data_IF_325325042155
#
_entry.id   IF_325325042155
#
_cell.length_a   1.000
_cell.length_b   1.000
_cell.length_c   1.000
_cell.angle_alpha   90.00
_cell.angle_beta   90.00
_cell.angle_gamma   90.00
#
_symmetry.space_group_name_H-M   'P 1'
#
loop_
_entity.id
_entity.type
_entity.pdbx_description
1 polymer ?
#
# COMPACT_ATOMS: atom_id res chain seq x y z
N UNK A 1 -15.35 -2.43 -13.78
CA UNK A 1 -16.29 -3.66 -14.26
C UNK A 1 -17.26 -3.34 -14.96
N UNK A 2 -17.91 -2.05 -14.75
CA UNK A 2 -19.09 -1.68 -15.94
C UNK A 2 -18.15 -1.52 -17.50
N UNK A 3 -17.20 -0.67 -17.61
CA UNK A 3 -16.24 0.22 -18.42
C UNK A 3 -15.73 -1.40 -19.45
N UNK A 4 -15.49 -2.84 -18.95
CA UNK A 4 -15.01 -3.76 -19.36
C UNK A 4 -15.99 -4.52 -19.57
N UNK A 5 -17.52 -4.01 -19.04
CA UNK A 5 -18.62 -5.10 -19.86
C UNK A 5 -19.09 -3.98 -20.99
N UNK A 6 -19.03 -3.00 -21.39
CA UNK A 6 -19.62 -2.33 -22.56
C UNK A 6 -18.61 -2.16 -23.46
N UNK A 7 -17.55 -2.14 -23.47
CA UNK A 7 -16.73 -3.00 -24.43
C UNK A 7 -16.20 -4.09 -24.84
N UNK A 8 -17.23 -5.19 -24.02
CA UNK A 8 -16.88 -6.57 -24.50
C UNK A 8 -15.52 -6.95 -24.06
N UNK A 9 -14.59 -6.62 -23.81
CA UNK A 9 -13.56 -6.95 -23.32
C UNK A 9 -13.01 -7.95 -22.64
N UNK A 10 -14.32 -8.17 -21.94
CA UNK A 10 -14.31 -9.58 -21.22
C UNK A 10 -14.65 -10.72 -21.80
N UNK A 11 -14.99 -11.02 -23.19
CA UNK A 11 -14.81 -11.92 -23.78
C UNK A 11 -13.78 -12.83 -24.85
N UNK A 12 -12.60 -11.75 -24.50
CA UNK A 12 -11.48 -12.42 -24.55
C UNK A 12 -10.54 -12.30 -23.67
N UNK A 13 -10.43 -11.91 -22.47
CA UNK A 13 -9.46 -12.04 -21.58
C UNK A 13 -10.13 -13.22 -20.23
N UNK A 14 -11.45 -13.47 -20.52
CA UNK A 14 -12.27 -14.22 -19.31
C UNK A 14 -12.21 -15.82 -19.80
N UNK A 15 -11.71 -16.62 -18.73
CA UNK A 15 -11.71 -17.93 -19.25
C UNK A 15 -12.59 -18.59 -18.50
N UNK A 16 -13.50 -17.83 -17.38
CA UNK A 16 -14.30 -18.60 -16.92
C UNK A 16 -14.43 -18.26 -15.12
N UNK A 17 -15.16 -19.06 -14.78
CA UNK A 17 -15.09 -18.70 -12.78
C UNK A 17 -13.77 -20.16 -12.94
N UNK A 18 -12.73 -19.79 -12.38
CA UNK A 18 -12.04 -20.38 -11.68
C UNK A 18 -11.57 -20.81 -10.33
N UNK A 19 -11.47 -21.69 -9.52
CA UNK A 19 -10.93 -21.73 -8.12
C UNK A 19 -9.55 -21.50 -8.10
N UNK A 20 -8.66 -21.51 -9.33
CA UNK A 20 -7.31 -21.22 -9.23
C UNK A 20 -6.96 -19.54 -8.77
N UNK A 21 -7.88 -18.61 -8.94
CA UNK A 21 -8.07 -18.11 -8.30
C UNK A 21 -7.58 -17.52 -7.16
N UNK A 22 -7.85 -18.89 -5.98
CA UNK A 22 -7.63 -19.22 -4.42
C UNK A 22 -6.30 -19.88 -4.33
N UNK A 23 -5.82 -20.13 -5.58
CA UNK A 23 -4.09 -20.78 -4.95
C UNK A 23 -3.05 -19.94 -4.39
N UNK A 24 -2.90 -18.87 -4.44
CA UNK A 24 -1.87 -17.91 -4.03
C UNK A 24 -2.40 -17.00 -3.28
N UNK A 25 -3.53 -16.72 -2.74
CA UNK A 25 -3.97 -16.25 -1.19
C UNK A 25 -3.01 -15.73 -0.48
N UNK A 26 -2.00 -17.01 0.22
CA UNK A 26 -1.41 -17.00 0.95
C UNK A 26 -0.25 -16.20 0.61
N UNK A 27 0.43 -15.86 -0.24
CA UNK A 27 1.75 -14.93 -0.98
C UNK A 27 0.77 -13.60 -1.17
N UNK A 28 -0.36 -13.67 -1.22
CA UNK A 28 -1.14 -12.35 -1.69
C UNK A 28 -1.00 -11.68 -0.38
N UNK A 29 -2.21 -12.86 0.95
CA UNK A 29 -2.38 -11.91 2.11
C UNK A 29 -1.04 -11.08 2.86
N UNK A 30 0.07 -12.16 2.69
CA UNK A 30 1.61 -11.66 3.14
C UNK A 30 1.66 -10.55 2.48
N UNK A 31 1.82 -10.27 1.22
CA UNK A 31 2.34 -8.83 1.06
C UNK A 31 1.26 -7.93 0.78
N UNK A 32 -0.30 -7.98 0.93
CA UNK A 32 -1.35 -7.47 1.08
C UNK A 32 -1.24 -6.86 2.64
N UNK A 33 -0.94 -7.54 3.65
CA UNK A 33 -1.09 -7.39 5.40
C UNK A 33 0.04 -6.29 5.87
N UNK A 34 1.24 -6.00 5.31
CA UNK A 34 2.13 -5.18 5.78
C UNK A 34 1.50 -3.88 5.08
N UNK A 35 1.41 -3.48 3.63
CA UNK A 35 1.03 -2.45 3.28
C UNK A 35 -0.13 -2.73 3.53
N UNK A 36 -1.12 -2.85 4.12
CA UNK A 36 -2.49 -2.17 4.89
C UNK A 36 -2.02 -1.63 6.17
N UNK A 37 -0.96 -2.21 7.10
CA UNK A 37 -0.71 -2.01 8.09
C UNK A 37 0.45 -0.39 8.15
N UNK A 38 0.84 -0.26 6.84
CA UNK A 38 2.03 0.81 6.52
C UNK A 38 1.05 2.01 6.42
N UNK A 39 -0.25 1.49 5.51
CA UNK A 39 -1.25 3.14 5.56
C UNK A 39 -2.34 3.33 6.66
N UNK A 40 -2.81 2.06 7.30
CA UNK A 40 -3.23 2.32 8.84
C UNK A 40 -1.90 2.67 10.03
N UNK A 41 -0.83 2.71 10.61
CA UNK A 41 -0.22 3.15 11.42
C UNK A 41 -0.17 4.50 10.87
N UNK A 42 0.25 4.44 9.76
CA UNK A 42 0.50 6.40 8.91
C UNK A 42 -1.22 7.11 9.38
N UNK A 43 -2.20 6.58 9.18
CA UNK A 43 -3.94 7.26 9.24
C UNK A 43 -3.64 7.78 11.10
N UNK A 44 -3.35 6.87 12.01
CA UNK A 44 -3.46 6.44 13.58
C UNK A 44 -2.42 7.62 13.56
N UNK A 45 -0.79 7.39 13.00
CA UNK A 45 -0.23 8.42 13.49
C UNK A 45 -0.27 10.19 13.14
N UNK A 46 -1.18 10.45 12.33
CA UNK A 46 -1.62 12.02 12.11
C UNK A 46 -2.79 11.89 13.01
N UNK A 47 -4.18 11.04 13.20
CA UNK A 47 -4.78 10.89 13.68
C UNK A 47 -5.24 11.62 15.18
N UNK A 48 -3.57 11.27 16.07
CA UNK A 48 -3.67 11.63 17.45
C UNK A 48 -3.52 13.12 17.77
N UNK A 49 -3.06 13.63 16.56
CA UNK A 49 -2.61 15.48 16.66
C UNK A 49 -4.22 16.24 16.40
N UNK A 50 -5.56 15.59 15.75
CA UNK A 50 -7.17 15.91 16.10
C UNK A 50 -7.66 15.42 17.65
N UNK A 51 -7.26 14.32 18.17
CA UNK A 51 -7.17 14.20 19.01
C UNK A 51 -7.12 14.57 20.08
N UNK A 52 -5.64 15.08 20.29
CA UNK A 52 -4.54 15.66 20.86
C UNK A 52 -5.02 17.55 21.37
N UNK A 53 -5.61 18.07 19.85
CA UNK A 53 -6.04 19.38 19.61
C UNK A 53 -7.34 19.70 20.42
N UNK A 54 -8.38 18.67 20.26
CA UNK A 54 -9.58 18.44 20.79
C UNK A 54 -9.70 18.76 22.57
N UNK A 55 -8.17 18.28 22.83
CA UNK A 55 -8.23 18.10 24.35
C UNK A 55 -7.36 19.60 24.59
N UNK A 56 -7.18 20.27 24.15
CA UNK A 56 -6.76 21.83 23.83
C UNK A 56 -7.69 22.68 24.22
N UNK A 57 -9.08 22.73 23.27
CA UNK A 57 -9.66 23.44 23.36
C UNK A 57 -10.43 23.80 22.21
N UNK A 58 -11.46 24.53 21.76
CA UNK A 58 -12.41 24.92 20.84
C UNK A 58 -12.11 25.31 19.67
N UNK A 59 -11.15 26.38 20.24
CA UNK A 59 -10.38 27.32 18.94
C UNK A 59 -8.79 26.33 18.26
N UNK A 60 -7.95 25.24 19.33
CA UNK A 60 -7.06 24.45 18.69
C UNK A 60 -7.67 23.48 17.63
N UNK A 61 -8.87 23.07 18.25
CA UNK A 61 -9.31 21.73 17.53
C UNK A 61 -9.96 22.46 15.86
N UNK A 62 -10.69 23.40 15.64
CA UNK A 62 -10.91 24.23 14.50
C UNK A 62 -10.14 24.73 14.02
N UNK A 63 -8.75 24.92 14.07
CA UNK A 63 -7.66 25.29 13.38
C UNK A 63 -7.35 23.74 12.90
N UNK A 64 -6.83 23.22 14.08
CA UNK A 64 -6.57 21.74 13.20
C UNK A 64 -7.24 21.03 12.58
N UNK A 65 -8.43 21.09 12.39
CA UNK A 65 -9.48 20.62 11.17
C UNK A 65 -9.25 21.36 9.88
N UNK A 66 -9.01 22.69 9.84
CA UNK A 66 -8.41 23.16 8.52
C UNK A 66 -7.24 22.67 8.37
N UNK A 67 -6.05 22.88 9.19
CA UNK A 67 -4.95 22.51 8.63
C UNK A 67 -5.08 21.07 8.20
N UNK A 68 -5.72 20.11 9.12
CA UNK A 68 -5.92 18.78 8.21
C UNK A 68 -5.97 18.29 7.15
N UNK A 69 -7.52 19.23 6.77
CA UNK A 69 -8.33 19.17 5.66
C UNK A 69 -7.60 19.84 4.65
N UNK A 70 -6.18 20.92 4.63
CA UNK A 70 -5.41 21.34 3.48
C UNK A 70 -4.03 20.10 3.35
N UNK A 71 -3.68 19.35 4.48
CA UNK A 71 -3.21 18.54 4.45
C UNK A 71 -3.36 17.46 3.28
N UNK A 72 -4.74 16.80 3.89
CA UNK A 72 -5.05 16.19 2.78
C UNK A 72 -5.14 16.04 1.41
N UNK A 73 -6.07 17.47 0.74
CA UNK A 73 -5.97 18.26 -0.68
C UNK A 73 -4.43 17.90 -0.89
N UNK A 74 -3.59 18.47 -0.22
CA UNK A 74 -2.25 18.06 -0.97
C UNK A 74 -1.57 16.73 -1.14
N UNK A 75 -2.36 15.56 0.12
CA UNK A 75 -1.92 14.11 -0.13
C UNK A 75 -2.81 13.37 -1.25
N UNK A 76 -3.60 14.17 -2.20
CA UNK A 76 -4.07 13.55 -3.32
C UNK A 76 -3.17 13.55 -4.70
N UNK A 77 -2.32 14.63 -4.53
CA UNK A 77 -1.16 15.18 -5.74
C UNK A 77 -0.18 13.62 -5.34
N UNK A 78 0.46 13.68 -4.37
CA UNK A 78 1.61 11.98 -4.19
C UNK A 78 0.47 10.32 -4.29
N UNK A 79 -0.60 10.64 -4.08
CA UNK A 79 -1.41 9.57 -4.35
C UNK A 79 -1.60 8.99 -6.10
N UNK A 80 -2.10 10.26 -6.41
CA UNK A 80 -2.02 9.66 -8.02
C UNK A 80 -0.73 9.59 -8.58
N UNK A 81 0.13 10.51 -8.29
CA UNK A 81 1.78 10.27 -8.94
C UNK A 81 2.50 9.22 -8.64
N UNK A 82 2.17 8.70 -7.21
CA UNK A 82 2.75 7.68 -6.51
C UNK A 82 1.96 6.28 -7.38
N UNK A 83 0.93 6.27 -7.86
CA UNK A 83 0.26 5.12 -8.23
C UNK A 83 0.69 4.47 -9.87
N UNK A 84 1.45 5.71 -10.55
CA UNK A 84 1.72 6.17 -11.94
C UNK A 84 3.29 5.42 -11.84
N UNK A 85 3.73 6.07 -10.45
CA UNK A 85 5.42 5.58 -10.10
C UNK A 85 5.22 4.01 -10.13
N UNK A 86 4.52 3.68 -9.36
CA UNK A 86 4.49 1.83 -8.94
C UNK A 86 4.71 1.86 -9.90
N UNK A 87 3.80 1.59 -10.84
CA UNK A 87 2.79 0.77 -12.15
C UNK A 87 4.50 1.13 -13.42
N UNK A 88 5.23 1.95 -13.39
CA UNK A 88 6.39 2.70 -14.27
C UNK A 88 7.51 1.49 -13.83
N UNK A 89 8.10 1.90 -12.38
CA UNK A 89 9.15 1.46 -11.78
C UNK A 89 8.94 -0.32 -12.05
N UNK A 90 8.00 -0.91 -11.50
CA UNK A 90 7.41 -2.44 -11.76
C UNK A 90 7.63 -3.01 -13.37
N UNK A 91 7.07 -1.98 -14.26
CA UNK A 91 7.28 -2.13 -15.86
C UNK A 91 8.87 -2.45 -16.07
N UNK A 92 9.68 -1.34 -15.58
CA UNK A 92 11.61 -1.46 -16.18
C UNK A 92 12.01 -2.46 -15.19
N UNK A 93 11.43 -3.06 -13.63
CA UNK A 93 11.93 -4.05 -13.04
C UNK A 93 11.84 -5.19 -13.74
N UNK A 94 10.46 -5.43 -14.28
CA UNK A 94 10.27 -7.25 -15.07
C UNK A 94 10.63 -7.21 -16.14
N UNK A 95 10.76 -5.93 -17.09
CA UNK A 95 11.67 -6.01 -18.20
C UNK A 95 13.19 -6.16 -17.86
N UNK A 96 13.83 -6.09 -17.03
CA UNK A 96 15.08 -6.26 -16.75
C UNK A 96 16.29 -4.68 -16.99
N UNK A 97 15.41 -3.66 -17.39
CA UNK A 97 15.64 -2.50 -17.30
C UNK A 97 16.20 -1.62 -15.81
N UNK A 98 16.94 -2.09 -15.34
CA UNK A 98 17.75 -1.65 -13.89
C UNK A 98 17.84 -0.01 -13.89
N UNK A 99 18.34 0.19 -15.43
CA UNK A 99 18.73 1.86 -15.49
C UNK A 99 17.76 2.62 -15.34
N UNK A 100 16.43 2.38 -16.56
CA UNK A 100 15.43 3.07 -16.59
C UNK A 100 15.06 3.26 -15.36
N UNK A 101 14.72 2.51 -14.38
CA UNK A 101 13.79 2.27 -13.30
C UNK A 101 14.64 3.01 -12.45
N UNK A 102 16.16 3.13 -12.35
CA UNK A 102 16.52 4.55 -11.19
C UNK A 102 16.40 5.66 -11.89
N UNK A 103 16.48 6.03 -13.10
CA UNK A 103 16.51 7.45 -13.67
C UNK A 103 14.70 7.87 -13.57
N UNK A 104 13.51 7.27 -13.09
CA UNK A 104 12.44 7.24 -13.53
C UNK A 104 11.97 7.48 -12.22
N UNK A 105 12.72 6.97 -11.02
CA UNK A 105 13.11 7.40 -9.51
C UNK A 105 13.51 8.26 -9.59
N UNK A 106 14.97 8.84 -9.77
CA UNK A 106 15.27 10.06 -9.39
C UNK A 106 15.19 11.60 -10.18
N UNK A 107 14.40 10.83 -10.92
CA UNK A 107 13.23 12.39 -12.02
C UNK A 107 12.27 12.85 -11.09
N UNK A 108 11.66 11.46 -10.93
CA UNK A 108 10.58 11.63 -9.90
C UNK A 108 10.66 12.49 -8.81
N UNK A 109 11.87 12.24 -7.88
CA UNK A 109 12.35 12.31 -6.77
C UNK A 109 12.37 14.16 -6.59
N UNK A 110 13.33 14.40 -7.87
CA UNK A 110 13.64 15.92 -8.38
C UNK A 110 11.82 16.53 -8.83
N UNK A 111 11.58 16.02 -9.83
CA UNK A 111 9.77 16.27 -9.67
C UNK A 111 8.91 16.65 -8.13
N UNK A 112 8.92 15.85 -7.51
CA UNK A 112 8.06 16.00 -6.35
C UNK A 112 8.85 16.61 -5.45
N UNK A 113 10.27 16.91 -5.42
CA UNK A 113 10.60 17.77 -4.21
C UNK A 113 9.99 19.23 -5.12
N UNK A 114 10.16 19.69 -6.39
CA UNK A 114 9.65 20.91 -6.92
C UNK A 114 8.37 21.24 -6.34
N UNK A 115 7.51 20.33 -7.13
CA UNK A 115 6.20 20.60 -6.62
C UNK A 115 5.56 20.86 -5.51
N UNK A 116 6.15 19.66 -4.27
CA UNK A 116 6.11 20.05 -2.57
C UNK A 116 6.57 20.89 -2.10
N UNK A 117 7.53 22.11 -2.89
CA UNK A 117 8.33 23.14 -2.65
C UNK A 117 6.94 23.99 -2.87
N UNK A 118 6.33 23.97 -4.10
CA UNK A 118 5.38 25.16 -4.79
C UNK A 118 3.98 24.86 -3.96
N UNK A 119 4.11 23.75 -3.89
CA UNK A 119 2.53 23.07 -2.79
C UNK A 119 3.08 23.99 -1.60
N UNK A 120 4.06 23.68 -0.60
CA UNK A 120 4.10 24.26 0.51
C UNK A 120 3.98 25.85 0.73
N UNK A 121 5.22 26.68 -0.70
CA UNK A 121 4.58 27.72 -1.07
C UNK A 121 3.24 28.65 -0.85
N UNK A 122 2.39 28.29 -1.47
CA UNK A 122 0.92 28.19 -1.83
C UNK A 122 0.42 28.05 -0.42
N UNK A 123 0.88 27.39 0.02
CA UNK A 123 -0.06 27.50 1.94
C UNK A 123 0.44 28.24 2.54
N UNK A 124 1.56 28.82 2.43
CA UNK A 124 2.19 29.79 3.25
C UNK A 124 1.54 30.93 2.75
N UNK A 125 1.83 31.07 1.85
CA UNK A 125 1.20 32.97 1.02
C UNK A 125 -0.36 33.06 0.81
N UNK A 126 -1.09 31.75 1.34
CA UNK A 126 -2.61 31.91 1.76
C UNK A 126 -3.15 31.76 2.72
N UNK A 127 -2.11 31.80 3.99
CA UNK A 127 -2.33 31.42 5.74
C UNK A 127 -3.21 32.24 6.03
N UNK A 128 -2.92 33.80 5.53
CA UNK A 128 -4.30 34.35 5.76
C UNK A 128 -5.60 34.62 5.17
N UNK A 129 -5.64 33.76 3.72
CA UNK A 129 -6.87 34.18 3.25
C UNK A 129 -7.88 32.63 3.48
N UNK A 130 -6.82 31.24 4.20
CA UNK A 130 -7.74 30.29 4.12
C UNK A 130 -8.52 30.50 5.19
N UNK A 131 -8.15 30.95 6.40
CA UNK A 131 -9.17 31.25 7.50
C UNK A 131 -10.36 31.93 7.30
N UNK A 132 -10.15 32.99 6.79
CA UNK A 132 -11.69 33.72 6.19
C UNK A 132 -12.46 32.55 4.93
N UNK A 133 -11.99 31.88 4.28
CA UNK A 133 -12.79 30.91 3.29
C UNK A 133 -13.61 30.09 4.57
N UNK A 134 -13.01 29.64 5.44
CA UNK A 134 -13.76 28.78 6.26
C UNK A 134 -14.03 29.30 7.18
N UNK A 135 -14.64 30.33 7.35
CA UNK A 135 -15.19 31.35 8.50
C UNK A 135 -14.61 31.06 9.95
N UNK A 136 -13.30 30.97 9.87
CA UNK A 136 -12.65 30.64 11.48
C UNK A 136 -13.02 31.80 12.49
N UNK A 137 -13.62 31.64 13.92
CA UNK A 137 -13.42 32.46 14.70
C UNK A 137 -11.70 33.29 15.18
N UNK A 138 -12.07 34.47 15.15
CA UNK A 138 -10.36 35.14 15.44
C UNK A 138 -9.17 34.12 16.26
N UNK A 139 -9.48 33.82 17.56
CA UNK A 139 -8.90 33.16 18.50
C UNK A 139 -8.54 31.78 17.39
N UNK A 140 -9.27 31.15 16.73
CA UNK A 140 -9.06 29.99 16.02
C UNK A 140 -8.01 30.32 14.58
N UNK A 141 -8.31 31.76 14.14
CA UNK A 141 -7.50 32.01 12.68
C UNK A 141 -6.30 32.39 13.34
N UNK A 142 -5.72 33.13 14.41
CA UNK A 142 -4.58 33.12 15.13
C UNK A 142 -3.76 31.94 15.38
N UNK A 143 -4.49 30.78 15.78
CA UNK A 143 -3.72 29.49 15.75
C UNK A 143 -3.43 29.12 14.39
N UNK A 144 -4.69 29.18 13.59
CA UNK A 144 -4.22 28.16 12.32
C UNK A 144 -3.11 29.12 11.36
N UNK A 145 -3.12 30.70 11.40
CA UNK A 145 -1.86 31.20 10.94
C UNK A 145 -0.45 30.97 11.65
N UNK A 146 -0.46 30.34 12.69
CA UNK A 146 0.78 29.88 13.39
C UNK A 146 1.18 28.86 13.32
N UNK A 147 -0.01 27.65 12.31
CA UNK A 147 0.96 26.68 12.03
C UNK A 147 1.15 26.61 10.74
N UNK A 148 0.14 27.57 10.25
CA UNK A 148 0.61 27.26 8.11
C UNK A 148 2.11 27.01 7.89
N UNK A 149 2.76 27.55 8.60
CA UNK A 149 4.64 27.15 8.13
C UNK A 149 4.78 25.98 8.08
N UNK A 150 4.38 25.31 9.52
CA UNK A 150 4.30 24.04 9.69
C UNK A 150 3.63 22.82 8.54
N UNK A 151 2.04 23.13 8.43
CA UNK A 151 1.74 22.77 7.32
C UNK A 151 2.48 22.93 5.99
N UNK A 152 3.52 23.61 5.57
CA UNK A 152 4.48 24.13 4.43
C UNK A 152 5.35 23.33 4.58
N UNK A 153 6.28 22.79 5.28
CA UNK A 153 7.60 22.12 5.34
C UNK A 153 6.62 20.54 5.78
N UNK A 154 5.66 20.11 6.36
CA UNK A 154 5.51 19.02 6.36
C UNK A 154 4.60 18.27 5.31
N UNK A 155 3.97 19.38 4.24
CA UNK A 155 3.41 18.79 2.94
C UNK A 155 4.55 18.83 2.31
N UNK A 156 5.69 19.44 2.28
CA UNK A 156 6.91 19.57 1.01
C UNK A 156 7.63 18.50 1.66
N UNK A 157 7.96 17.88 2.39
CA UNK A 157 8.60 16.71 2.91
C UNK A 157 8.00 15.33 2.71
N UNK A 158 6.53 15.81 3.25
CA UNK A 158 5.50 14.28 2.40
C UNK A 158 5.32 14.38 0.76
N UNK A 159 5.52 15.59 0.12
CA UNK A 159 5.36 14.96 -1.27
C UNK A 159 6.71 14.27 -1.73
N UNK A 160 8.12 14.98 -1.38
CA UNK A 160 9.50 14.78 -1.42
C UNK A 160 9.84 13.29 -1.09
N UNK A 161 8.89 12.77 -0.40
CA UNK A 161 9.41 11.17 0.30
C UNK A 161 8.12 10.19 -0.58
N UNK A 162 7.70 10.56 -1.19
CA UNK A 162 6.55 9.53 -2.16
C UNK A 162 6.97 8.92 -3.11
N UNK A 163 7.82 9.17 -3.97
CA UNK A 163 8.66 8.35 -4.70
C UNK A 163 9.93 7.25 -4.45
N UNK A 164 10.64 7.61 -3.00
CA UNK A 164 11.10 6.68 -2.99
C UNK A 164 10.10 5.56 -1.93
N UNK A 165 8.92 5.82 -1.52
CA UNK A 165 7.76 5.29 -0.71
C UNK A 165 7.09 4.29 -2.01
N UNK A 166 6.65 5.29 -3.30
CA UNK A 166 6.68 4.10 -4.47
C UNK A 166 7.69 3.07 -4.86
N UNK A 167 8.48 3.50 -5.09
CA UNK A 167 9.72 2.60 -5.08
C UNK A 167 9.56 1.82 -4.56
N UNK A 168 9.66 1.75 -3.01
CA UNK A 168 10.10 0.23 -2.14
C UNK A 168 8.58 -0.50 -2.73
N UNK A 169 7.90 0.13 -2.63
CA UNK A 169 6.19 -0.53 -2.70
C UNK A 169 6.58 -1.12 -4.18
N UNK A 170 6.76 -0.53 -4.92
CA UNK A 170 7.45 -1.30 -6.47
C UNK A 170 8.12 -2.68 -6.62
N UNK A 171 9.67 -2.49 -5.86
CA UNK A 171 10.38 -3.96 -5.34
C UNK A 171 9.55 -4.89 -4.16
N UNK A 172 8.37 -4.71 -3.81
CA UNK A 172 8.23 -5.48 -2.45
C UNK A 172 8.57 -5.45 -1.37
N UNK A 173 9.22 -4.21 -1.14
CA UNK A 173 9.98 -4.01 0.38
C UNK A 173 8.80 -2.95 1.64
N UNK A 174 7.48 -3.97 1.14
CA UNK A 174 6.37 -3.65 1.94
C UNK A 174 6.50 -3.28 3.93
N UNK A 175 7.97 -4.54 4.27
CA UNK A 175 8.18 -4.70 5.52
C UNK A 175 8.95 -3.99 6.18
N UNK A 176 10.00 -3.06 5.12
CA UNK A 176 11.07 -2.57 5.42
C UNK A 176 10.26 -0.50 5.09
N UNK A 177 9.49 -1.13 4.67
CA UNK A 177 8.81 0.31 4.93
C UNK A 177 7.44 0.20 6.38
N UNK A 178 7.38 -0.35 6.14
CA UNK A 178 6.06 -0.76 7.83
C UNK A 178 7.24 0.01 9.16
N UNK A 179 8.10 -0.38 9.10
CA UNK A 179 9.23 -0.48 9.80
C UNK A 179 9.73 0.67 10.44
N UNK A 180 10.14 1.59 8.79
CA UNK A 180 10.21 3.25 8.85
C UNK A 180 9.39 3.90 9.07
N UNK A 181 8.28 3.63 8.87
CA UNK A 181 6.82 4.45 9.29
C UNK A 181 6.79 5.01 10.77
N UNK A 182 6.73 3.19 11.03
CA UNK A 182 6.75 3.04 13.02
C UNK A 182 7.61 4.52 12.94
N UNK A 183 9.27 4.36 12.66
CA UNK A 183 10.53 4.91 13.30
C UNK A 183 9.80 6.47 13.11
N UNK A 184 9.03 6.85 12.25
CA UNK A 184 9.25 8.45 12.04
C UNK A 184 8.03 8.69 12.86
N UNK A 185 6.48 8.15 12.82
CA UNK A 185 5.81 8.31 13.23
C UNK A 185 5.79 8.13 14.98
N UNK A 186 5.60 6.74 15.07
CA UNK A 186 5.62 6.89 16.64
C UNK A 186 6.75 6.64 17.49
N UNK A 187 8.02 6.75 17.07
CA UNK A 187 9.51 6.55 17.86
C UNK A 187 9.79 8.38 18.18
N UNK A 188 9.50 9.06 16.44
CA UNK A 188 10.43 10.49 16.43
C UNK A 188 8.90 11.27 16.83
N UNK A 189 7.87 11.51 15.72
CA UNK A 189 7.13 12.57 15.54
C UNK A 189 5.76 12.66 16.87
N UNK A 190 5.65 11.19 17.33
CA UNK A 190 4.61 11.11 18.31
C UNK A 190 5.45 11.83 20.19
N UNK A 191 6.40 11.32 20.55
CA UNK A 191 7.09 11.36 21.70
C UNK A 191 7.81 13.12 21.51
N UNK A 192 7.77 13.50 20.25
CA UNK A 192 8.78 14.73 20.21
C UNK A 192 7.17 16.24 19.90
N UNK A 193 6.54 15.65 19.54
CA UNK A 193 5.09 16.31 19.20
C UNK A 193 4.54 16.62 20.74
N UNK A 194 4.23 15.56 21.20
CA UNK A 194 3.73 15.48 22.81
C UNK A 194 4.15 16.33 23.48
N UNK A 195 5.51 16.14 23.67
CA UNK A 195 6.68 16.79 24.76
C UNK A 195 6.75 17.89 24.43
N UNK A 196 6.64 18.70 23.44
CA UNK A 196 6.80 20.01 23.09
C UNK A 196 5.63 20.90 23.77
N UNK A 197 4.54 20.21 22.90
CA UNK A 197 2.83 20.10 22.78
C UNK A 197 2.65 20.88 24.54
N UNK A 198 2.91 19.60 25.62
CA UNK A 198 2.80 19.59 27.05
C UNK A 198 3.73 20.09 27.97
N UNK A 199 5.02 19.52 27.89
CA UNK A 199 5.90 19.73 28.70
C UNK A 199 6.32 21.01 28.54
N UNK A 200 7.09 21.44 27.13
CA UNK A 200 7.59 22.49 26.83
C UNK A 200 6.03 23.50 26.57
N UNK A 201 5.19 23.36 26.89
CA UNK A 201 3.88 24.88 26.95
C UNK A 201 3.85 24.65 25.38
N UNK A 202 4.46 24.46 24.36
CA UNK A 202 3.72 25.24 22.58
C UNK A 202 2.73 24.41 22.32
N UNK A 203 1.60 23.87 23.31
CA UNK A 203 0.37 23.38 22.57
C UNK A 203 0.59 23.08 21.19
N UNK A 204 -0.63 23.60 19.75
CA UNK A 204 -0.47 23.02 18.54
C UNK A 204 0.86 22.91 17.70
N UNK A 205 1.33 24.01 17.91
CA UNK A 205 2.65 24.57 17.04
C UNK A 205 3.80 23.05 17.76
N UNK A 206 4.11 23.29 18.85
CA UNK A 206 5.10 21.85 19.27
C UNK A 206 4.22 20.72 18.65
N UNK A 207 2.89 20.19 18.53
CA UNK A 207 2.56 19.32 18.24
C UNK A 207 3.12 18.92 16.58
N UNK A 208 2.84 19.99 15.87
CA UNK A 208 3.28 20.07 14.23
C UNK A 208 4.32 20.28 14.28
N UNK A 209 5.11 20.60 15.06
CA UNK A 209 6.94 20.26 15.13
C UNK A 209 7.18 18.85 15.10
N UNK A 210 6.38 18.34 15.91
CA UNK A 210 6.81 17.03 15.77
C UNK A 210 5.95 16.07 14.17
N UNK A 211 5.01 16.72 13.80
CA UNK A 211 4.88 15.62 12.47
C UNK A 211 5.58 16.09 11.61
N UNK A 212 6.17 17.66 11.29
CA UNK A 212 7.28 18.19 10.30
C UNK A 212 8.54 17.19 10.86
N UNK A 213 9.11 17.14 11.81
CA UNK A 213 10.58 15.88 11.82
C UNK A 213 9.78 14.44 12.24
N UNK A 214 8.74 14.24 12.56
CA UNK A 214 8.54 12.63 11.72
C UNK A 214 8.13 12.63 10.19
N UNK A 215 7.90 13.73 9.15
CA UNK A 215 7.44 13.69 7.98
C UNK A 215 9.30 13.82 7.03
N UNK A 216 9.87 14.71 7.55
CA UNK A 216 11.31 14.45 7.40
C UNK A 216 11.91 13.36 7.89
N UNK A 217 11.95 12.76 9.10
CA UNK A 217 12.46 11.43 9.00
C UNK A 217 12.25 9.78 7.86
N UNK A 218 10.74 9.98 7.67
CA UNK A 218 9.90 9.14 6.50
C UNK A 218 10.03 9.58 5.14
N UNK A 219 10.84 11.29 5.49
CA UNK A 219 11.41 11.27 4.08
C UNK A 219 12.78 10.86 3.78
N UNK A 220 13.75 10.68 4.73
CA UNK A 220 14.94 10.81 4.87
C UNK A 220 15.25 8.88 4.98
N UNK A 221 14.90 8.66 5.78
CA UNK A 221 15.12 6.80 5.70
C UNK A 221 14.53 6.11 4.61
N UNK A 222 13.80 5.95 3.92
CA UNK A 222 13.68 5.67 2.78
C UNK A 222 14.40 5.94 1.39
N UNK A 223 14.62 7.27 1.91
CA UNK A 223 15.30 7.25 0.37
C UNK A 223 16.99 7.33 0.79
N UNK A 224 17.63 7.21 1.66
CA UNK A 224 18.86 6.73 2.44
C UNK A 224 18.51 4.69 1.88
N UNK A 225 17.71 4.56 2.15
CA UNK A 225 17.85 3.24 1.89
C UNK A 225 18.00 2.79 0.62
N UNK A 226 17.14 3.46 -0.26
CA UNK A 226 17.07 3.61 -1.94
C UNK A 226 18.08 3.65 -2.21
N UNK A 227 19.04 4.79 -1.81
CA UNK A 227 20.34 4.73 -2.24
C UNK A 227 21.49 3.67 -2.02
N UNK A 228 21.38 2.77 -1.37
CA UNK A 228 21.51 1.83 -1.11
C UNK A 228 21.32 0.34 -1.76
N UNK A 229 20.20 0.36 -2.48
CA UNK A 229 19.27 -0.74 -3.26
C UNK A 229 20.45 -1.63 -4.59
N UNK A 230 20.35 -2.69 -4.25
CA UNK A 230 20.85 -3.32 -5.65
C UNK A 230 19.56 -3.47 -6.87
N UNK A 231 19.14 -2.12 -7.48
CA UNK A 231 18.79 -2.26 -8.58
C UNK A 231 18.80 -3.83 -9.63
N UNK A 232 20.03 -3.86 -9.61
CA UNK A 232 20.49 -5.27 -10.95
C UNK A 232 19.43 -6.34 -10.38
N UNK A 233 20.14 -6.79 -8.74
CA UNK A 233 19.36 -7.80 -7.97
C UNK A 233 18.23 -7.78 -8.00
N UNK A 234 17.40 -6.45 -7.93
CA UNK A 234 15.93 -6.57 -8.02
C UNK A 234 15.50 -6.84 -9.18
N UNK A 235 15.93 -6.21 -10.78
CA UNK A 235 15.54 -6.78 -11.34
C UNK A 235 16.00 -7.98 -11.93
N UNK A 236 16.35 -8.80 -11.17
CA UNK A 236 16.61 -10.28 -11.40
C UNK A 236 15.43 -10.91 -10.60
N UNK A 237 15.13 -10.69 -9.56
CA UNK A 237 14.38 -10.96 -8.49
C UNK A 237 13.54 -11.37 -9.48
N UNK A 238 12.95 -9.76 -9.68
CA UNK A 238 11.49 -9.45 -10.26
C UNK A 238 10.95 -10.18 -11.54
N UNK A 239 12.10 -10.50 -12.59
CA UNK A 239 12.23 -11.16 -13.97
C UNK A 239 12.31 -12.51 -13.39
N UNK A 240 12.71 -13.87 -12.63
CA UNK A 240 12.57 -14.55 -12.16
C UNK A 240 11.30 -14.91 -11.64
N UNK A 241 10.60 -14.47 -10.99
CA UNK A 241 9.93 -14.24 -10.25
C UNK A 241 8.65 -14.54 -11.57
N UNK A 242 8.56 -13.81 -12.45
CA UNK A 242 7.82 -13.75 -13.60
C UNK A 242 7.71 -14.96 -14.47
N UNK A 243 9.11 -15.66 -14.47
CA UNK A 243 9.16 -16.75 -15.43
C UNK A 243 8.45 -17.92 -14.68
N UNK A 244 8.75 -18.12 -13.62
CA UNK A 244 8.64 -18.73 -12.78
C UNK A 244 6.83 -18.89 -12.74
N UNK A 245 6.20 -17.87 -12.69
CA UNK A 245 5.03 -17.96 -12.91
C UNK A 245 4.11 -18.03 -14.32
N UNK A 246 5.01 -17.62 -15.79
CA UNK A 246 4.87 -18.11 -16.87
C UNK A 246 4.82 -19.58 -17.25
N UNK A 247 6.14 -20.55 -16.41
CA UNK A 247 6.57 -21.57 -16.50
C UNK A 247 5.84 -22.69 -15.75
N UNK A 248 4.91 -21.99 -14.67
CA UNK A 248 3.64 -22.70 -13.88
C UNK A 248 2.25 -23.07 -14.61
N UNK A 249 1.98 -21.87 -15.40
CA UNK A 249 0.87 -21.81 -16.24
C UNK A 249 0.81 -22.70 -17.35
N UNK A 250 2.09 -22.65 -18.30
CA UNK A 250 2.72 -23.60 -19.36
C UNK A 250 2.79 -25.14 -18.84
N UNK A 251 3.24 -25.36 -17.65
CA UNK A 251 3.09 -27.04 -17.26
C UNK A 251 1.53 -27.08 -17.06
N UNK A 252 0.73 -26.11 -16.40
CA UNK A 252 -0.53 -26.72 -15.81
C UNK A 252 -1.67 -26.74 -16.97
N UNK A 253 -1.21 -25.79 -17.88
CA UNK A 253 -1.85 -25.99 -19.68
C UNK A 253 -1.51 -27.19 -20.36
N UNK A 254 -0.59 -27.80 -20.35
CA UNK A 254 0.09 -28.75 -20.82
C UNK A 254 0.01 -30.37 -20.42
N UNK A 255 -0.19 -29.91 -19.05
CA UNK A 255 -1.04 -31.37 -18.21
C UNK A 255 -2.13 -31.91 -18.74
N UNK A 256 -2.91 -31.09 -19.00
CA UNK A 256 -4.13 -32.58 -19.95
C UNK A 256 -3.76 -33.18 -21.17
N UNK A 257 -2.59 -32.59 -22.25
CA UNK A 257 -2.35 -33.07 -23.09
C UNK A 257 -1.23 -33.90 -22.76
N UNK A 258 -0.30 -34.11 -22.07
CA UNK A 258 0.23 -34.50 -21.50
C UNK A 258 -0.25 -36.21 -20.95
N UNK A 259 -1.06 -36.23 -20.21
CA UNK A 259 -2.24 -37.05 -19.64
C UNK A 259 -2.72 -37.82 -21.02
N UNK A 260 -3.33 -37.10 -22.02
CA UNK A 260 -3.98 -37.66 -23.14
C UNK A 260 -2.66 -38.30 -23.90
N UNK A 261 -1.28 -38.12 -24.28
CA UNK A 261 -0.76 -38.59 -24.70
C UNK A 261 0.12 -39.71 -23.81
N UNK A 262 0.48 -39.70 -22.73
CA UNK A 262 0.80 -40.94 -21.74
C UNK A 262 -0.55 -42.27 -21.46
N UNK A 263 -1.74 -41.36 -21.86
CA UNK A 263 -2.74 -42.61 -22.12
C UNK A 263 -2.78 -43.43 -23.79
N UNK A 264 -2.72 -42.25 -24.87
CA UNK A 264 -2.03 -43.18 -25.78
C UNK A 264 -0.86 -44.18 -25.75
N UNK A 265 -0.14 -43.59 -25.43
CA UNK A 265 1.43 -44.59 -25.45
C UNK A 265 1.05 -45.90 -24.90
N UNK A 266 0.48 -45.51 -23.55
CA UNK A 266 0.39 -46.93 -22.69
C UNK A 266 -0.90 -47.53 -23.58
N UNK A 267 -1.64 -47.41 -24.43
CA UNK A 267 -2.57 -48.09 -25.20
C UNK A 267 -1.77 -48.53 -26.51
N UNK A 268 -0.79 -47.76 -26.56
CA UNK A 268 0.54 -48.33 -27.97
C UNK A 268 1.63 -49.29 -27.50
N UNK A 269 2.08 -49.50 -25.99
CA UNK A 269 3.35 -49.95 -25.54
C UNK A 269 3.36 -51.06 -24.88
N UNK A 270 3.04 -52.67 -25.90
CA UNK A 270 3.14 -53.37 -25.62
C UNK A 270 4.34 -53.97 -25.32
N UNK A 271 5.56 -53.13 -25.64
CA UNK A 271 7.21 -53.13 -25.39
C UNK A 271 8.01 -52.23 -24.79
N UNK A 272 8.20 -51.97 -23.53
CA UNK A 272 9.01 -51.88 -22.73
C UNK A 272 10.52 -51.41 -23.51
N UNK A 273 10.78 -50.13 -22.69
CA UNK A 273 12.10 -48.88 -23.08
C UNK A 273 12.30 -48.18 -22.33
N UNK A 274 13.41 -47.69 -22.07
CA UNK A 274 13.98 -47.14 -20.68
C UNK A 274 13.68 -45.37 -20.92
N UNK A 275 13.10 -45.00 -21.46
CA UNK A 275 12.63 -44.04 -21.80
C UNK A 275 11.28 -43.67 -20.90
N UNK A 276 10.47 -44.86 -20.81
CA UNK A 276 9.40 -44.60 -20.20
C UNK A 276 9.28 -44.51 -18.62
N UNK A 277 10.62 -45.07 -17.96
CA UNK A 277 10.85 -44.57 -15.82
C UNK A 277 11.01 -43.06 -16.07
N UNK A 278 11.68 -42.36 -16.83
CA UNK A 278 11.71 -41.31 -16.77
C UNK A 278 10.50 -40.09 -16.59
N UNK A 279 9.61 -40.81 -17.67
CA UNK A 279 8.29 -40.48 -18.02
C UNK A 279 7.46 -40.41 -16.62
N UNK A 280 7.64 -41.41 -16.36
CA UNK A 280 6.72 -42.16 -15.33
C UNK A 280 7.28 -41.59 -13.77
N UNK A 281 8.61 -41.49 -13.72
CA UNK A 281 9.40 -40.48 -12.45
C UNK A 281 8.70 -38.61 -12.56
N UNK A 282 8.65 -38.18 -13.82
CA UNK A 282 8.05 -36.78 -13.74
C UNK A 282 6.99 -37.16 -13.54
N UNK A 283 6.05 -38.23 -13.76
CA UNK A 283 4.78 -38.14 -13.66
C UNK A 283 4.34 -37.81 -12.35
N UNK A 284 5.17 -39.11 -11.48
CA UNK A 284 4.78 -39.12 -10.36
C UNK A 284 5.26 -38.44 -9.21
N UNK A 285 6.10 -37.57 -9.81
CA UNK A 285 7.00 -36.04 -8.83
C UNK A 285 5.56 -35.13 -9.29
N UNK A 286 4.60 -34.90 -10.54
CA UNK A 286 3.73 -34.21 -10.85
C UNK A 286 2.40 -34.53 -10.34
N UNK A 287 2.05 -35.82 -10.47
CA UNK A 287 1.22 -36.22 -9.40
C UNK A 287 0.95 -36.22 -7.57
N UNK A 288 2.58 -35.97 -7.06
CA UNK A 288 2.49 -35.82 -5.41
C UNK A 288 2.10 -33.92 -5.53
N UNK A 289 2.86 -33.18 -6.32
CA UNK A 289 3.11 -31.78 -6.35
C UNK A 289 1.43 -31.26 -6.29
N UNK A 290 0.66 -32.09 -7.38
CA UNK A 290 -0.82 -31.84 -7.71
C UNK A 290 -1.61 -32.25 -6.09
N UNK A 291 -1.23 -33.22 -5.57
CA UNK A 291 -1.51 -34.01 -4.37
C UNK A 291 -1.69 -32.98 -2.90
N UNK A 292 -0.69 -32.17 -3.06
CA UNK A 292 -0.17 -31.33 -2.14
C UNK A 292 -0.63 -30.33 -2.59
N UNK A 293 -0.80 -29.84 -3.56
CA UNK A 293 -1.67 -28.25 -4.22
C UNK A 293 -3.10 -28.54 -3.90
N UNK A 294 -4.03 -29.87 -3.51
CA UNK A 294 -5.24 -29.80 -3.55
C UNK A 294 -5.10 -30.01 -2.23
N UNK A 295 -4.35 -30.65 -1.25
CA UNK A 295 -4.50 -30.74 0.05
C UNK A 295 -4.10 -29.04 0.78
N UNK A 296 -3.41 -28.35 0.58
CA UNK A 296 -3.16 -26.68 0.63
C UNK A 296 -4.14 -26.02 0.81
N UNK A 297 -4.89 -26.14 -0.25
CA UNK A 297 -6.18 -25.89 -0.80
C UNK A 297 -7.59 -26.02 0.26
N UNK A 298 -7.42 -27.27 0.28
CA UNK A 298 -8.63 -28.13 1.60
C UNK A 298 -7.77 -27.33 2.69
N UNK A 299 -6.94 -27.37 3.38
CA UNK A 299 -6.44 -27.09 4.65
C UNK A 299 -7.03 -25.21 4.68
N UNK A 300 -6.98 -24.89 4.28
CA UNK A 300 -7.06 -23.49 3.79
C UNK A 300 -8.87 -22.75 3.70
N UNK A 301 -9.22 -23.73 2.56
CA UNK A 301 -11.12 -23.58 2.77
C UNK A 301 -11.73 -22.97 4.23
N UNK A 302 -11.08 -23.46 5.24
CA UNK A 302 -11.93 -23.58 6.23
C UNK A 302 -11.98 -22.18 6.88
N UNK A 303 -10.65 -21.66 6.72
CA UNK A 303 -10.67 -20.46 7.34
C UNK A 303 -11.14 -18.86 6.10
N UNK A 304 -10.98 -19.09 5.20
CA UNK A 304 -11.91 -18.40 4.12
C UNK A 304 -13.43 -19.12 5.03
N UNK A 305 -13.96 -19.93 4.95
CA UNK A 305 -15.48 -20.18 5.61
C UNK A 305 -15.56 -19.23 7.01
N UNK A 306 -14.82 -19.32 7.79
CA UNK A 306 -14.80 -18.30 8.67
C UNK A 306 -14.88 -17.18 8.59
N UNK A 307 -14.08 -16.65 8.04
CA UNK A 307 -13.52 -15.19 7.23
C UNK A 307 -14.86 -14.24 6.81
N UNK A 308 -15.70 -15.51 5.69
CA UNK A 308 -16.90 -14.90 5.33
C UNK A 308 -18.35 -15.03 6.09
N UNK A 309 -17.74 -16.46 7.27
CA UNK A 309 -19.19 -16.21 8.16
C UNK A 309 -18.86 -15.25 9.20
N UNK A 310 -18.05 -14.73 9.61
CA UNK A 310 -17.56 -13.04 10.71
C UNK A 310 -18.10 -11.84 9.82
N UNK A 311 -18.14 -11.84 8.68
CA UNK A 311 -18.22 -10.91 8.25
C UNK A 311 -19.83 -10.97 7.46
N UNK A 312 -20.58 -11.80 7.58
CA UNK A 312 -22.19 -12.37 7.14
C UNK A 312 -22.39 -12.11 8.62
N UNK A 313 -21.83 -12.98 9.37
CA UNK A 313 -22.31 -11.92 10.53
C UNK A 313 -22.30 -10.75 11.24
N UNK A 314 -21.22 -10.32 11.22
CA UNK A 314 -21.06 -8.89 11.35
C UNK A 314 -22.50 -7.78 10.62
N UNK A 315 -22.54 -8.14 8.90
CA UNK A 315 -23.29 -7.67 9.03
C UNK A 315 -25.15 -7.68 9.13
N UNK A 316 -24.81 -9.19 9.35
CA UNK A 316 -26.70 -9.35 10.04
C UNK A 316 -26.60 -8.76 11.62
N UNK A 317 -25.50 -8.45 12.09
CA UNK A 317 -25.37 -8.06 13.56
C UNK A 317 -25.95 -6.62 13.29
N UNK A 318 -25.60 -5.77 12.31
CA UNK A 318 -25.73 -4.33 12.49
C UNK A 318 -26.77 -3.77 11.56
N UNK A 319 -27.27 -5.30 10.58
CA UNK A 319 -28.74 -5.04 10.32
C UNK A 319 -30.36 -5.26 11.44
N UNK A 320 -29.37 -6.33 12.37
CA UNK A 320 -30.14 -6.54 13.62
C UNK A 320 -30.90 -5.73 14.48
N UNK A 321 -29.57 -4.74 15.24
CA UNK A 321 -29.38 -4.18 15.72
C UNK A 321 -30.10 -2.80 15.01
N UNK A 322 -31.03 -2.40 16.29
CA UNK A 322 -31.76 -1.26 16.05
C UNK A 322 -30.76 0.06 16.12
N UNK A 323 -30.94 1.10 15.06
CA UNK A 323 -29.83 2.23 15.54
C UNK A 323 -30.15 3.07 16.55
N UNK A 324 -28.94 3.38 17.44
CA UNK A 324 -29.09 3.58 18.74
C UNK A 324 -29.17 5.03 18.52
N UNK A 325 -30.46 5.07 19.12
CA UNK A 325 -31.24 6.86 18.80
C UNK A 325 -30.22 7.78 19.95
N UNK A 326 -30.50 8.96 19.31
CA UNK A 326 -29.85 10.12 20.50
C UNK A 326 -30.56 9.67 21.69
N UNK A 327 -29.33 9.24 23.15
CA UNK A 327 -29.91 9.37 24.38
C UNK A 327 -30.14 10.67 24.60
N UNK A 328 -31.43 11.36 24.58
CA UNK A 328 -31.61 12.57 25.34
C UNK A 328 -31.16 13.22 26.69
N UNK A 329 -30.81 14.54 26.92
CA UNK A 329 -30.09 14.75 27.40
C UNK A 329 -31.17 14.60 28.90
N UNK A 330 -30.71 14.08 30.20
CA UNK A 330 -31.20 14.70 31.53
C UNK A 330 -30.56 15.47 31.76
#
# INVERSE_FOLDING_TARGET
AVFIWCLNIHRYTWAGWSARAFMDWGKFLFTVLPCLLTQTLWIFGTEYGNFLAGLMGAAEIAAESVVFQLNQLGYLIPIGIGSALIARIGFYLGSQQAEKAIRVVATSLTFMACIGAFVGTVFYLLRHQVPKIFSLEPAAEAIYISLAPYLSFYTAFQLAAYPSIAALRACSYHMHLLFMNFIAYYIVSMPLGVSLAFAAGWQLSGLWLGFVLGSFTFFALPSLYLLRLDWRQKALDAHANAEMETDMELLNERQPLMLAAAATSAATAGNLHPAGASAMASYQLSASVSQRQRNAVRSKLPVLAAAVALLIGSLILRLLLPPRGPTAPA
#
